data_IF_079993975753
#
_entry.id   IF_079993975753
#
_cell.length_a   1.000
_cell.length_b   1.000
_cell.length_c   1.000
_cell.angle_alpha   90.00
_cell.angle_beta   90.00
_cell.angle_gamma   90.00
#
_symmetry.space_group_name_H-M   'P 1'
#
loop_
_entity.id
_entity.type
_entity.pdbx_description
1 polymer ?
#
# COMPACT_ATOMS: atom_id res chain seq x y z
N UNK A 1 3.70 -15.68 22.34
CA UNK A 1 3.78 -14.54 21.49
C UNK A 1 2.31 -14.65 20.92
N UNK A 2 1.25 -14.58 21.84
CA UNK A 2 0.16 -14.49 21.11
C UNK A 2 -0.50 -13.10 21.64
N UNK A 3 0.25 -12.20 22.43
CA UNK A 3 -1.05 -10.66 22.82
C UNK A 3 -0.87 -9.86 22.24
N UNK A 4 0.16 -9.36 20.96
CA UNK A 4 0.45 -8.18 20.16
C UNK A 4 -0.46 -8.14 18.74
N UNK A 5 -1.40 -9.01 18.22
CA UNK A 5 -1.87 -9.26 17.36
C UNK A 5 -3.42 -8.35 17.68
N UNK A 6 -3.68 -8.29 18.81
CA UNK A 6 -4.95 -7.57 19.27
C UNK A 6 -5.14 -6.60 19.29
N UNK A 7 -3.68 -5.51 19.80
CA UNK A 7 -3.25 -4.45 20.14
C UNK A 7 -3.74 -3.38 18.37
N UNK A 8 -3.23 -3.59 17.57
CA UNK A 8 -3.57 -3.50 16.04
C UNK A 8 -4.47 -3.12 15.78
N UNK A 9 -4.76 -4.06 15.62
CA UNK A 9 -6.90 -4.10 14.90
C UNK A 9 -7.24 -2.63 15.96
N UNK A 10 -6.84 -2.71 17.30
CA UNK A 10 -7.86 -1.42 17.87
C UNK A 10 -7.77 -0.28 17.62
N UNK A 11 -6.50 0.03 16.60
CA UNK A 11 -5.91 1.34 16.73
C UNK A 11 -6.34 1.79 15.56
N UNK A 12 -6.79 1.24 14.26
CA UNK A 12 -7.22 1.59 13.09
C UNK A 12 -8.69 2.25 13.07
N UNK A 13 -9.66 1.23 14.36
CA UNK A 13 -11.10 2.07 13.48
C UNK A 13 -11.33 3.48 14.56
N UNK A 14 -10.51 4.30 14.60
CA UNK A 14 -10.70 5.75 15.38
C UNK A 14 -9.92 6.72 14.66
N UNK A 15 -9.20 6.26 13.51
CA UNK A 15 -8.85 7.13 12.39
C UNK A 15 -9.55 7.50 10.99
N UNK A 16 -10.94 6.62 10.79
CA UNK A 16 -11.43 6.84 9.23
C UNK A 16 -12.49 7.93 9.98
N UNK A 17 -12.78 8.49 10.39
CA UNK A 17 -13.87 9.44 10.82
C UNK A 17 -13.43 10.98 10.89
N UNK A 18 -12.67 11.20 10.21
CA UNK A 18 -11.62 12.56 10.21
C UNK A 18 -11.39 12.67 9.30
N UNK A 19 -11.97 12.75 7.85
CA UNK A 19 -11.79 13.68 6.71
C UNK A 19 -12.98 14.06 5.81
N UNK A 20 -13.47 15.25 6.71
CA UNK A 20 -14.53 15.93 5.54
C UNK A 20 -14.30 17.45 6.22
N UNK A 21 -13.08 17.86 4.92
CA UNK A 21 -13.33 19.41 5.03
C UNK A 21 -12.06 19.97 4.50
N UNK A 22 -11.70 20.21 3.23
CA UNK A 22 -10.44 20.65 2.85
C UNK A 22 -11.28 21.49 1.44
N UNK A 23 -11.66 22.65 1.97
CA UNK A 23 -12.28 23.59 1.07
C UNK A 23 -10.68 24.31 0.41
N UNK A 24 -10.89 24.63 -0.58
CA UNK A 24 -10.30 25.16 -1.75
C UNK A 24 -10.33 26.86 -1.30
N UNK A 25 -9.14 27.29 -0.23
CA UNK A 25 -9.41 28.93 -0.37
C UNK A 25 -8.28 28.95 -1.07
N UNK A 26 -8.75 30.03 -2.39
CA UNK A 26 -7.55 30.59 -3.19
C UNK A 26 -7.37 32.10 -3.12
N UNK A 27 -5.95 32.39 -1.94
CA UNK A 27 -5.46 33.33 -1.55
C UNK A 27 -4.22 33.97 -3.05
N UNK A 28 -4.53 34.71 -3.68
CA UNK A 28 -3.75 35.39 -4.16
C UNK A 28 -2.55 36.39 -3.48
N UNK A 29 -1.37 35.69 -3.84
CA UNK A 29 0.21 35.41 -3.50
C UNK A 29 0.65 37.26 -4.30
N UNK A 30 0.55 38.24 -3.79
CA UNK A 30 0.74 39.17 -4.11
C UNK A 30 2.66 39.44 -3.63
N UNK A 31 3.14 39.65 -5.22
CA UNK A 31 4.31 39.35 -5.21
C UNK A 31 5.24 40.40 -3.94
N UNK A 32 6.38 40.28 -3.41
CA UNK A 32 6.76 41.42 -2.57
C UNK A 32 8.21 40.74 -2.23
N UNK A 33 9.35 41.28 -3.68
CA UNK A 33 10.48 41.61 -3.62
C UNK A 33 11.09 42.25 -2.20
N UNK A 34 11.76 41.62 -1.55
CA UNK A 34 12.51 41.84 -0.15
C UNK A 34 13.77 41.72 -0.58
N UNK A 35 14.66 42.49 -1.25
CA UNK A 35 16.03 42.30 -0.90
C UNK A 35 16.93 42.30 0.78
N UNK A 36 17.57 41.07 1.20
CA UNK A 36 18.02 41.46 2.29
C UNK A 36 19.39 40.53 1.75
N UNK A 37 20.41 41.48 1.56
CA UNK A 37 21.91 40.84 2.12
C UNK A 37 22.12 41.40 3.69
N UNK A 38 22.77 40.46 3.73
CA UNK A 38 23.93 40.40 4.59
C UNK A 38 24.36 38.74 4.80
N UNK A 39 25.09 38.43 4.72
CA UNK A 39 26.07 38.32 5.80
C UNK A 39 26.52 37.74 6.83
N UNK A 40 27.50 36.62 6.87
CA UNK A 40 27.86 35.46 8.13
C UNK A 40 28.21 34.26 8.18
N UNK A 41 29.06 33.74 7.53
CA UNK A 41 29.63 32.05 7.45
C UNK A 41 29.77 31.73 8.23
N UNK A 42 29.04 31.54 9.79
CA UNK A 42 29.62 31.44 11.05
C UNK A 42 30.22 29.47 10.46
N UNK A 43 31.12 29.20 10.40
CA UNK A 43 31.56 28.14 10.71
C UNK A 43 31.48 27.48 11.79
N UNK A 44 30.68 26.42 11.68
CA UNK A 44 30.42 26.10 13.54
C UNK A 44 31.47 24.83 13.73
N UNK A 45 32.82 25.09 13.97
CA UNK A 45 33.84 24.19 14.53
C UNK A 45 33.00 22.96 15.52
N UNK A 46 32.37 21.98 14.87
CA UNK A 46 32.19 21.01 15.70
C UNK A 46 33.32 20.29 16.27
N UNK A 47 33.96 20.53 17.31
CA UNK A 47 34.56 19.76 18.03
C UNK A 47 34.53 18.18 17.61
N UNK A 48 35.67 17.43 17.49
CA UNK A 48 35.43 15.72 16.91
C UNK A 48 35.06 15.27 18.62
N UNK A 49 33.78 15.09 18.84
CA UNK A 49 33.34 14.31 19.69
C UNK A 49 33.74 12.67 19.66
N UNK A 50 35.37 12.59 20.25
CA UNK A 50 36.12 11.64 20.38
C UNK A 50 34.62 10.74 21.35
N UNK A 51 34.66 9.74 21.14
CA UNK A 51 33.94 8.51 22.14
C UNK A 51 32.78 7.52 21.72
N UNK A 52 32.48 7.19 20.51
CA UNK A 52 31.73 6.10 19.98
C UNK A 52 32.32 4.99 19.17
N UNK A 53 33.60 4.74 19.61
CA UNK A 53 33.66 3.49 19.14
C UNK A 53 33.26 2.48 19.27
N UNK A 54 31.93 2.71 19.05
CA UNK A 54 30.93 1.42 18.88
C UNK A 54 31.59 -0.11 18.23
N UNK A 55 32.58 -0.50 18.84
CA UNK A 55 33.24 -1.72 18.42
C UNK A 55 32.00 -3.03 18.30
N UNK A 56 31.21 -2.75 17.36
CA UNK A 56 29.94 -3.93 17.10
C UNK A 56 30.91 -5.51 17.67
N UNK A 57 30.18 -6.25 18.47
CA UNK A 57 30.51 -7.28 18.86
C UNK A 57 31.16 -8.16 17.33
N UNK A 58 31.97 -9.12 16.95
CA UNK A 58 32.15 -10.19 15.74
C UNK A 58 30.46 -10.93 15.75
N UNK A 59 29.96 -10.97 16.90
CA UNK A 59 28.56 -11.72 16.56
C UNK A 59 27.13 -10.59 16.07
N UNK A 60 27.80 -9.48 16.11
CA UNK A 60 26.71 -8.84 15.48
C UNK A 60 27.05 -8.46 13.80
N UNK A 61 28.25 -8.31 13.50
CA UNK A 61 28.77 -8.50 12.39
C UNK A 61 28.27 -9.51 11.44
N UNK A 62 28.36 -10.61 12.10
CA UNK A 62 28.16 -12.45 11.32
C UNK A 62 26.52 -12.09 11.31
N UNK A 63 25.36 -12.10 12.91
CA UNK A 63 24.21 -11.68 12.39
C UNK A 63 23.46 -10.63 11.46
N UNK A 64 23.90 -9.97 11.46
CA UNK A 64 24.03 -8.74 9.82
C UNK A 64 24.22 -9.45 8.30
N UNK A 65 25.41 -9.82 8.56
CA UNK A 65 25.31 -10.81 7.20
C UNK A 65 24.79 -11.67 7.07
N UNK A 66 23.98 -12.65 7.64
CA UNK A 66 23.31 -13.61 7.49
C UNK A 66 22.06 -13.15 7.29
N UNK A 67 21.53 -11.90 8.07
CA UNK A 67 19.84 -11.51 7.31
C UNK A 67 20.32 -10.96 6.38
N UNK A 68 20.88 -10.43 5.83
CA UNK A 68 20.77 -9.78 4.38
C UNK A 68 21.22 -10.78 2.96
N UNK A 69 21.77 -11.77 3.67
CA UNK A 69 22.45 -13.33 2.25
C UNK A 69 20.90 -13.62 2.24
N UNK A 70 20.56 -13.96 3.33
CA UNK A 70 18.99 -14.82 3.55
C UNK A 70 18.06 -14.13 2.87
N UNK A 71 17.86 -12.82 2.85
CA UNK A 71 16.83 -11.74 2.07
C UNK A 71 16.86 -11.80 0.74
N UNK A 72 18.54 -11.82 0.28
CA UNK A 72 18.44 -11.37 -1.28
C UNK A 72 18.33 -13.13 -1.85
N UNK A 73 18.84 -14.12 -1.48
CA UNK A 73 18.84 -15.46 -1.68
C UNK A 73 17.00 -15.87 -1.78
N UNK A 74 15.78 -15.08 -0.73
CA UNK A 74 15.00 -15.44 -0.66
C UNK A 74 14.33 -14.38 -1.93
N UNK A 75 14.57 -13.41 -2.35
CA UNK A 75 14.19 -12.47 -3.59
C UNK A 75 14.56 -13.25 -5.18
N UNK A 76 15.60 -14.10 -4.76
CA UNK A 76 15.74 -14.33 -6.22
C UNK A 76 15.18 -15.75 -6.52
N UNK A 77 14.40 -16.44 -5.78
CA UNK A 77 13.53 -17.28 -6.40
C UNK A 77 12.55 -17.50 -6.35
N UNK A 78 11.86 -18.01 -7.40
CA UNK A 78 10.49 -18.32 -7.74
C UNK A 78 9.34 -18.42 -6.23
N UNK A 79 8.16 -17.64 -5.87
CA UNK A 79 7.70 -17.67 -4.61
C UNK A 79 6.10 -17.74 -5.12
N UNK A 80 5.49 -18.18 -4.50
CA UNK A 80 3.94 -18.62 -4.30
C UNK A 80 4.21 -17.84 -3.03
N UNK A 81 2.58 -16.66 -2.60
CA UNK A 81 2.00 -16.08 -1.61
C UNK A 81 0.43 -16.03 -1.68
N UNK A 82 0.53 -16.20 -0.28
CA UNK A 82 -1.51 -16.20 -0.10
C UNK A 82 -0.90 -14.82 0.98
N UNK A 83 -2.34 -13.92 0.64
CA UNK A 83 -2.49 -12.80 1.51
C UNK A 83 -3.95 -12.45 1.89
N UNK A 84 -3.52 -11.47 2.76
CA UNK A 84 -5.02 -10.85 3.21
C UNK A 84 -4.71 -9.70 3.29
N UNK A 85 -5.63 -8.60 2.46
CA UNK A 85 -6.15 -7.68 2.21
C UNK A 85 -7.19 -7.08 2.88
N UNK A 86 -6.57 -5.75 3.52
CA UNK A 86 -7.76 -4.81 4.10
C UNK A 86 -8.13 -3.69 2.99
N UNK A 87 -8.97 -3.25 2.60
CA UNK A 87 -8.98 -1.77 1.94
C UNK A 87 -8.63 -1.70 0.56
N UNK A 88 -8.93 -0.89 -0.42
CA UNK A 88 -8.23 -0.77 -1.76
C UNK A 88 -8.72 -1.51 -2.90
N UNK A 89 -8.32 -2.05 -3.81
CA UNK A 89 -8.76 -2.76 -5.15
C UNK A 89 -9.86 -3.80 -4.58
N UNK A 90 -9.49 -4.68 -3.65
CA UNK A 90 -10.42 -5.58 -3.15
C UNK A 90 -11.77 -5.39 -2.49
N UNK A 91 -12.05 -4.30 -2.05
CA UNK A 91 -13.26 -3.82 -0.93
C UNK A 91 -12.71 -3.17 0.36
N UNK A 92 -13.45 -3.98 0.96
CA UNK A 92 -13.00 -4.11 2.43
C UNK A 92 -12.30 -4.94 3.18
N UNK A 93 -11.80 -6.11 2.70
CA UNK A 93 -11.36 -7.17 2.98
C UNK A 93 -11.46 -8.23 1.96
N UNK A 94 -10.15 -9.18 2.11
CA UNK A 94 -10.32 -9.58 0.64
C UNK A 94 -8.71 -10.49 0.68
N UNK A 95 -8.55 -11.50 0.00
CA UNK A 95 -7.78 -12.65 0.05
C UNK A 95 -7.10 -12.56 -1.42
N UNK A 96 -5.50 -12.64 -1.38
CA UNK A 96 -4.65 -12.47 -3.16
C UNK A 96 -3.81 -13.86 -2.37
N UNK A 97 -3.72 -14.14 -4.10
CA UNK A 97 -2.75 -15.18 -4.67
C UNK A 97 -1.46 -13.91 -5.04
N UNK A 98 -0.42 -14.25 -4.90
CA UNK A 98 1.36 -13.78 -5.46
C UNK A 98 2.12 -14.83 -6.31
N UNK A 99 2.26 -14.79 -7.32
CA UNK A 99 3.55 -15.07 -7.83
C UNK A 99 4.46 -14.31 -8.44
N UNK A 100 5.58 -14.63 -7.86
CA UNK A 100 6.92 -13.95 -7.79
C UNK A 100 7.62 -14.64 -9.26
N UNK A 101 8.05 -14.03 -10.19
CA UNK A 101 8.82 -14.58 -11.40
C UNK A 101 10.34 -14.33 -11.46
N UNK A 102 10.37 -13.01 -10.76
CA UNK A 102 11.64 -12.42 -10.70
C UNK A 102 12.20 -11.82 -9.21
N UNK A 103 12.93 -10.97 -9.12
CA UNK A 103 13.44 -10.45 -8.11
C UNK A 103 12.70 -8.54 -8.18
N UNK A 104 12.27 -9.01 -9.43
CA UNK A 104 11.76 -7.06 -9.84
C UNK A 104 9.90 -7.32 -10.22
N UNK A 105 9.90 -8.64 -11.07
CA UNK A 105 8.48 -9.09 -11.11
C UNK A 105 7.70 -9.64 -10.37
N UNK A 106 6.31 -9.91 -10.51
CA UNK A 106 5.83 -10.27 -10.08
C UNK A 106 3.59 -10.29 -10.19
N UNK A 107 2.84 -11.47 -10.76
CA UNK A 107 2.02 -11.50 -10.80
C UNK A 107 0.71 -11.44 -9.59
N UNK A 108 0.42 -10.50 -9.59
CA UNK A 108 -1.32 -10.91 -8.84
C UNK A 108 -2.49 -11.02 -9.20
N UNK A 109 -3.22 -11.70 -8.36
CA UNK A 109 -4.45 -11.58 -8.22
C UNK A 109 -5.23 -11.90 -7.27
N UNK A 110 -6.87 -11.68 -7.43
CA UNK A 110 -7.76 -11.79 -5.75
C UNK A 110 -8.88 -11.14 -5.71
N UNK A 111 -9.66 -11.98 -4.81
CA UNK A 111 -10.57 -11.14 -4.59
C UNK A 111 -11.32 -10.87 -3.15
N UNK A 112 -11.91 -10.29 -3.31
CA UNK A 112 -12.42 -9.38 -1.77
C UNK A 112 -13.71 -8.79 -1.92
N UNK A 113 -14.12 -8.48 -0.79
CA UNK A 113 -15.70 -8.16 -0.45
C UNK A 113 -15.94 -6.38 0.35
N UNK A 114 -17.01 -6.21 0.50
CA UNK A 114 -17.55 -5.11 0.67
C UNK A 114 -18.80 -5.20 1.11
N UNK A 115 -19.11 -3.91 1.84
CA UNK A 115 -20.53 -3.79 2.11
C UNK A 115 -21.54 -3.72 0.97
N UNK A 116 -21.88 -4.90 0.30
CA UNK A 116 -22.77 -5.15 -0.38
C UNK A 116 -22.55 -5.03 -1.99
N UNK A 117 -21.28 -5.62 -2.10
CA UNK A 117 -20.41 -5.45 -3.47
C UNK A 117 -18.92 -6.50 -3.29
N UNK A 118 -18.98 -7.29 -4.17
CA UNK A 118 -17.56 -7.94 -4.38
C UNK A 118 -16.48 -7.46 -5.44
N UNK A 119 -15.22 -8.15 -5.11
CA UNK A 119 -14.42 -6.99 -6.50
C UNK A 119 -13.97 -8.92 -6.59
N UNK A 120 -12.67 -8.36 -7.70
CA UNK A 120 -11.87 -9.55 -8.36
C UNK A 120 -10.87 -8.87 -9.25
N UNK A 121 -9.56 -9.00 -8.88
CA UNK A 121 -8.59 -8.29 -9.80
C UNK A 121 -7.56 -9.63 -10.51
N UNK A 122 -6.63 -8.55 -11.33
CA UNK A 122 -5.16 -9.62 -12.01
C UNK A 122 -4.29 -8.34 -12.21
N UNK A 123 -3.04 -7.96 -11.47
CA UNK A 123 -2.14 -7.58 -11.72
C UNK A 123 -0.24 -7.62 -11.99
N UNK A 124 0.08 -6.95 -13.03
CA UNK A 124 1.29 -7.67 -12.62
C UNK A 124 2.31 -6.00 -11.97
N UNK A 125 3.07 -6.67 -11.36
CA UNK A 125 4.03 -5.61 -9.95
C UNK A 125 4.81 -5.53 -10.58
N UNK A 126 6.05 -4.43 -10.86
CA UNK A 126 7.52 -4.22 -10.52
C UNK A 126 8.04 -3.32 -9.52
N UNK A 127 8.98 -4.14 -9.14
CA UNK A 127 10.09 -3.50 -7.87
C UNK A 127 10.84 -2.49 -8.43
N UNK A 128 10.64 -0.94 -8.06
CA UNK A 128 10.94 0.05 -8.64
C UNK A 128 12.68 0.24 -8.02
N UNK A 129 12.56 -0.08 -6.26
CA UNK A 129 13.62 0.34 -5.43
C UNK A 129 14.03 -0.63 -4.20
N UNK A 130 14.88 -1.20 -4.07
CA UNK A 130 14.70 -2.09 -2.15
C UNK A 130 15.67 -1.29 -1.17
N UNK A 131 15.50 -1.43 -0.45
CA UNK A 131 16.45 -1.33 0.12
C UNK A 131 16.39 -2.17 1.96
N UNK A 132 17.33 -2.87 2.04
CA UNK A 132 16.95 -3.74 3.05
C UNK A 132 16.09 -4.63 2.72
N UNK A 133 14.90 -5.11 3.95
CA UNK A 133 13.18 -5.38 3.56
C UNK A 133 12.67 -4.77 3.22
N UNK A 134 12.75 -3.32 3.14
CA UNK A 134 11.57 -2.71 2.58
C UNK A 134 11.67 -2.65 0.79
N UNK A 135 10.59 -3.07 0.15
CA UNK A 135 10.67 -2.84 -1.74
C UNK A 135 9.14 -2.11 -1.55
N UNK A 136 9.89 -1.01 -2.43
CA UNK A 136 8.98 0.05 -3.20
C UNK A 136 8.60 -0.19 -4.50
N UNK A 137 7.23 -0.41 -5.19
CA UNK A 137 7.01 -0.81 -6.13
C UNK A 137 5.63 -0.36 -7.10
N UNK A 138 5.50 -0.65 -8.30
CA UNK A 138 4.12 -0.29 -8.62
C UNK A 138 3.67 -1.23 -9.15
N UNK A 139 2.18 -0.94 -9.80
CA UNK A 139 2.04 -2.47 -10.70
C UNK A 139 0.42 -1.65 -11.21
N UNK A 140 0.45 -2.74 -12.69
CA UNK A 140 -0.95 -2.51 -13.32
C UNK A 140 -2.08 -3.72 -13.64
N UNK A 141 -3.12 -3.17 -13.38
CA UNK A 141 -3.89 -4.35 -13.96
C UNK A 141 -5.39 -4.08 -14.29
N UNK A 142 -6.03 -5.34 -14.12
CA UNK A 142 -7.52 -5.05 -13.73
C UNK A 142 -8.57 -5.60 -12.86
N UNK A 143 -9.41 -4.66 -12.28
CA UNK A 143 -9.79 -4.70 -11.28
C UNK A 143 -11.44 -4.92 -12.02
N UNK A 144 -11.73 -5.82 -11.55
CA UNK A 144 -13.87 -6.12 -11.65
C UNK A 144 -14.71 -5.81 -10.17
N UNK A 145 -15.37 -4.93 -10.48
CA UNK A 145 -16.40 -4.66 -8.75
C UNK A 145 -17.70 -5.20 -9.25
N UNK A 146 -18.53 -5.98 -8.45
CA UNK A 146 -19.76 -6.07 -9.22
C UNK A 146 -20.56 -6.41 -7.82
N UNK A 147 -22.00 -5.88 -7.78
CA UNK A 147 -23.30 -6.65 -7.25
C UNK A 147 -24.28 -7.13 -7.76
N UNK A 148 -24.94 -7.96 -7.66
CA UNK A 148 -25.93 -8.72 -7.92
C UNK A 148 -27.33 -8.06 -6.70
N UNK A 149 -26.65 -8.05 -5.52
CA UNK A 149 -27.34 -7.84 -4.64
C UNK A 149 -28.12 -6.34 -4.44
N UNK A 150 -29.91 -6.29 -4.83
CA UNK A 150 -30.38 -5.18 -4.84
C UNK A 150 -30.76 -3.99 -3.58
N UNK A 151 -29.51 -4.12 -2.63
CA UNK A 151 -29.83 -3.29 -1.58
C UNK A 151 -28.24 -2.89 -1.42
N UNK A 152 -27.55 -2.04 -2.14
CA UNK A 152 -26.32 -1.20 -1.82
C UNK A 152 -26.75 -0.55 -0.43
N UNK A 153 -26.81 -0.31 0.77
CA UNK A 153 -27.27 0.17 1.50
C UNK A 153 -26.26 1.32 1.86
N UNK A 154 -26.50 2.54 2.90
CA UNK A 154 -25.73 2.88 3.45
C UNK A 154 -24.28 2.30 3.83
N UNK A 155 -24.37 1.56 3.86
CA UNK A 155 -23.24 0.52 3.83
C UNK A 155 -21.86 0.84 3.10
N UNK A 156 -22.22 1.10 1.70
CA UNK A 156 -21.04 1.00 0.58
C UNK A 156 -20.17 2.06 0.84
N UNK A 157 -19.11 1.03 1.82
CA UNK A 157 -17.56 1.82 2.22
C UNK A 157 -16.58 1.44 1.45
N UNK A 158 -15.79 2.20 0.76
CA UNK A 158 -15.73 3.51 1.10
C UNK A 158 -16.70 4.33 -0.10
N UNK A 159 -17.91 4.83 0.86
CA UNK A 159 -19.00 5.47 0.20
C UNK A 159 -18.54 6.76 -1.07
N UNK A 160 -16.95 7.79 -0.98
CA UNK A 160 -16.89 8.41 -1.62
C UNK A 160 -16.73 7.68 -3.25
N UNK A 161 -16.48 5.96 -3.52
CA UNK A 161 -16.66 5.40 -4.63
C UNK A 161 -17.71 5.56 -5.16
N UNK A 162 -19.01 5.17 -4.45
CA UNK A 162 -20.33 5.09 -5.01
C UNK A 162 -21.04 6.01 -6.03
N UNK A 163 -19.79 7.35 -5.31
CA UNK A 163 -20.62 8.24 -6.06
C UNK A 163 -19.65 8.91 -7.29
N UNK A 164 -18.52 8.24 -7.67
CA UNK A 164 -17.72 8.46 -8.12
C UNK A 164 -17.74 7.44 -9.13
N UNK A 165 -18.33 6.39 -9.18
CA UNK A 165 -18.09 4.94 -10.77
C UNK A 165 -19.91 4.91 -10.69
N UNK A 166 -20.60 5.02 -9.60
CA UNK A 166 -21.88 3.96 -9.86
C UNK A 166 -22.58 5.15 -10.32
N UNK A 167 -23.64 4.74 -11.55
CA UNK A 167 -24.51 5.62 -12.21
C UNK A 167 -25.66 5.90 -11.01
N UNK A 168 -26.71 6.99 -11.07
CA UNK A 168 -27.94 6.51 -10.23
C UNK A 168 -28.69 5.62 -10.26
N UNK A 169 -28.85 5.30 -11.00
CA UNK A 169 -29.74 3.42 -11.69
C UNK A 169 -28.76 2.57 -10.44
N UNK A 170 -27.74 2.32 -11.24
CA UNK A 170 -27.08 1.32 -10.37
C UNK A 170 -26.94 1.57 -8.82
N UNK A 171 -26.88 2.80 -8.29
CA UNK A 171 -26.67 3.07 -6.95
C UNK A 171 -28.31 3.12 -6.38
N UNK A 172 -29.04 3.19 -7.03
CA UNK A 172 -30.44 3.21 -6.47
C UNK A 172 -30.87 1.27 -6.58
N UNK A 173 -30.37 0.73 -7.80
CA UNK A 173 -30.99 -0.65 -8.13
C UNK A 173 -29.84 -2.11 -7.12
N UNK A 174 -28.58 -0.86 -6.79
CA UNK A 174 -27.67 -2.03 -6.16
C UNK A 174 -26.66 -3.30 -6.96
N UNK A 175 -27.43 -2.93 -8.20
CA UNK A 175 -26.90 -4.13 -9.11
C UNK A 175 -25.94 -3.55 -10.19
N UNK A 176 -24.48 -3.95 -10.14
CA UNK A 176 -23.43 -2.92 -10.93
C UNK A 176 -22.40 -4.29 -11.42
N UNK A 177 -22.00 -3.63 -12.57
CA UNK A 177 -20.37 -4.37 -12.94
C UNK A 177 -19.34 -3.37 -13.77
N UNK A 178 -18.70 -3.21 -13.18
CA UNK A 178 -16.92 -2.29 -13.44
C UNK A 178 -16.11 -3.21 -13.27
N UNK A 179 -15.53 -2.91 -14.62
CA UNK A 179 -14.10 -2.84 -14.95
C UNK A 179 -13.39 -1.82 -14.88
N UNK A 180 -12.16 -1.55 -14.03
CA UNK A 180 -11.39 -0.70 -13.64
C UNK A 180 -10.17 -0.83 -14.27
N UNK A 181 -9.32 -0.25 -15.19
CA UNK A 181 -8.03 -0.14 -14.89
C UNK A 181 -7.37 0.53 -13.89
N UNK A 182 -6.78 -0.48 -13.22
CA UNK A 182 -5.90 -0.15 -11.62
C UNK A 182 -4.70 -0.02 -11.85
N UNK A 183 -3.80 1.22 -11.40
CA UNK A 183 -2.49 1.15 -11.04
C UNK A 183 -2.27 0.88 -9.69
N UNK A 184 -1.06 0.39 -8.94
CA UNK A 184 -1.00 0.46 -7.91
C UNK A 184 0.81 0.93 -7.63
N UNK A 185 0.69 1.76 -6.51
CA UNK A 185 1.98 2.61 -6.09
C UNK A 185 2.04 1.57 -4.22
N UNK A 186 2.88 1.31 -4.26
CA UNK A 186 3.13 0.70 -2.53
C UNK A 186 4.85 0.26 -2.24
N UNK A 187 4.79 -0.03 -1.06
CA UNK A 187 5.75 -0.72 0.31
C UNK A 187 5.88 -1.72 0.86
N UNK A 188 6.30 -2.98 0.17
CA UNK A 188 5.99 -3.99 1.31
C UNK A 188 7.67 -4.30 2.07
N UNK A 189 7.06 -4.76 3.32
CA UNK A 189 8.15 -4.80 4.13
C UNK A 189 8.42 -6.76 3.82
N UNK A 190 9.96 -7.24 4.06
CA UNK A 190 9.78 -8.55 4.12
C UNK A 190 10.27 -8.93 5.57
N UNK A 191 9.67 -10.46 6.00
CA UNK A 191 10.11 -10.69 7.39
C UNK A 191 10.53 -12.41 6.64
N UNK A 192 11.59 -13.19 6.82
CA UNK A 192 12.06 -14.25 6.39
C UNK A 192 11.83 -15.03 7.57
N UNK A 193 11.71 -15.96 7.88
CA UNK A 193 11.95 -17.16 8.76
C UNK A 193 12.70 -18.57 8.31
N UNK A 194 13.50 -18.38 7.20
CA UNK A 194 14.86 -19.08 6.36
C UNK A 194 14.95 -18.60 4.95
N UNK A 195 15.37 -19.06 4.01
CA UNK A 195 15.71 -19.24 2.88
C UNK A 195 14.56 -19.07 1.82
N UNK A 196 13.38 -19.79 2.08
CA UNK A 196 12.49 -20.15 1.42
C UNK A 196 10.98 -19.09 1.74
N UNK A 197 11.13 -19.52 3.03
CA UNK A 197 9.63 -18.95 3.75
C UNK A 197 9.99 -17.57 4.54
N UNK A 198 8.79 -16.90 4.41
CA UNK A 198 8.60 -15.33 4.88
C UNK A 198 6.85 -14.60 5.11
N UNK A 199 6.82 -14.12 5.99
CA UNK A 199 6.02 -12.94 5.65
C UNK A 199 5.92 -11.69 5.04
N UNK A 200 5.31 -11.10 4.36
CA UNK A 200 5.38 -9.75 4.22
C UNK A 200 4.44 -9.15 4.49
N UNK A 201 4.12 -7.54 5.21
CA UNK A 201 3.96 -6.82 5.33
C UNK A 201 3.63 -5.74 3.96
N UNK A 202 1.89 -4.86 3.77
CA UNK A 202 2.55 -3.59 2.58
C UNK A 202 1.35 -2.97 3.10
N UNK A 203 2.27 -2.29 1.79
CA UNK A 203 0.43 -1.17 1.97
C UNK A 203 0.65 -0.44 0.40
N UNK A 204 -0.57 0.10 -0.05
CA UNK A 204 -1.01 0.67 -1.46
C UNK A 204 -1.90 1.63 -1.68
N UNK A 205 -1.09 2.58 -2.41
CA UNK A 205 -2.09 3.39 -3.08
C UNK A 205 -2.80 3.17 -4.76
N UNK A 206 -3.66 2.81 -4.81
CA UNK A 206 -4.37 2.55 -6.27
C UNK A 206 -5.05 3.56 -6.66
N UNK A 207 -4.43 4.04 -7.94
CA UNK A 207 -5.79 4.51 -8.72
C UNK A 207 -6.66 3.58 -9.31
N UNK A 208 -7.72 4.07 -9.96
CA UNK A 208 -8.91 3.06 -10.37
C UNK A 208 -9.36 3.93 -11.42
N UNK A 209 -9.25 3.87 -12.59
CA UNK A 209 -10.27 4.10 -13.69
C UNK A 209 -10.83 3.21 -14.50
N UNK A 210 -12.44 4.00 -14.48
CA UNK A 210 -13.59 2.68 -14.99
C UNK A 210 -13.78 3.72 -16.69
N UNK A 211 -13.47 2.36 -16.88
CA UNK A 211 -13.48 2.49 -18.46
C UNK A 211 -15.05 2.85 -19.17
N UNK A 212 -15.76 2.24 -18.18
CA UNK A 212 -17.58 2.83 -18.63
C UNK A 212 -18.06 3.64 -18.37
N UNK A 213 -17.45 4.99 -17.61
CA UNK A 213 -17.94 6.15 -17.12
C UNK A 213 -17.02 7.47 -16.93
N UNK A 214 -15.49 6.66 -17.53
CA UNK A 214 -14.56 7.73 -17.54
C UNK A 214 -14.28 8.46 -16.13
N UNK A 215 -14.33 7.75 -15.13
CA UNK A 215 -14.12 8.46 -14.24
C UNK A 215 -12.87 7.72 -13.33
N UNK A 216 -12.01 8.64 -12.42
CA UNK A 216 -11.47 8.56 -11.86
C UNK A 216 -11.08 8.54 -10.72
N UNK A 217 -10.84 7.57 -9.54
CA UNK A 217 -10.44 7.57 -8.09
C UNK A 217 -9.52 6.64 -7.33
N UNK A 218 -8.74 7.29 -6.52
CA UNK A 218 -7.92 6.12 -5.76
C UNK A 218 -8.38 5.48 -4.45
N UNK A 219 -7.50 4.99 -3.65
CA UNK A 219 -7.86 4.16 -2.78
C UNK A 219 -6.67 3.49 -2.36
N UNK A 220 -6.66 3.66 -0.58
CA UNK A 220 -5.55 3.29 -0.08
C UNK A 220 -5.75 1.59 0.53
N UNK A 221 -4.80 0.89 0.91
CA UNK A 221 -5.42 -0.20 1.49
C UNK A 221 -3.75 -0.52 1.79
N UNK A 222 -3.97 -2.01 2.51
CA UNK A 222 -2.83 -2.64 3.44
C UNK A 222 -2.56 -4.18 3.01
N UNK A 223 -2.07 -4.96 4.04
CA UNK A 223 -2.15 -6.22 3.76
C UNK A 223 -0.95 -7.00 4.32
N UNK A 224 -1.41 -8.16 4.62
CA UNK A 224 -0.12 -9.49 4.91
C UNK A 224 -0.38 -10.70 4.38
N UNK A 225 0.85 -11.09 3.75
CA UNK A 225 1.25 -12.37 2.82
C UNK A 225 2.29 -13.33 3.10
N UNK A 226 1.85 -14.09 3.13
CA UNK A 226 2.43 -15.85 3.70
C UNK A 226 3.29 -15.93 2.22
N UNK A 227 4.73 -15.88 2.00
CA UNK A 227 5.50 -16.37 1.19
C UNK A 227 5.76 -18.21 1.69
N UNK A 228 6.03 -18.87 0.07
CA UNK A 228 6.94 -19.86 0.36
C UNK A 228 6.98 -20.15 -1.12
#
# INVERSE_FOLDING_TARGET
MKSYLFLILVFFCNTALASNGFQEEKESIKHNQSDNKKDGSQILSLEPVEGYNTSLSPDDLQKNNYDNTSITDFQNTYRMGVGLDMMGKVGLAGVSLQLSLSPEFSFSGGFGIAGGFSSSFIEVKQVIKQYKKVLAYFGVGLTQWSSESGKIGKAFNPGFLRGKFLKPSEANTGKFQHYLISGSLGFKYLQTFGYLEGSSFYMELSPLFDLNSNSLAASAGFGVAYNF
#
